data_IF_373155048856
#
_entry.id   IF_373155048856
#
_cell.length_a   1.000
_cell.length_b   1.000
_cell.length_c   1.000
_cell.angle_alpha   90.00
_cell.angle_beta   90.00
_cell.angle_gamma   90.00
#
_symmetry.space_group_name_H-M   'P 1'
#
loop_
_entity.id
_entity.type
_entity.pdbx_description
1 polymer ?
#
# COMPACT_ATOMS: atom_id res chain seq x y z
N UNK A 1 6.94 11.40 -25.89
CA UNK A 1 6.32 12.52 -25.95
C UNK A 1 6.12 13.20 -25.24
N UNK A 2 7.10 14.56 -25.95
CA UNK A 2 7.48 15.43 -25.11
C UNK A 2 6.58 16.81 -25.37
N UNK A 3 5.28 16.48 -24.80
CA UNK A 3 4.29 17.51 -24.75
C UNK A 3 3.54 17.70 -23.30
N UNK A 4 2.70 18.84 -23.32
CA UNK A 4 2.60 19.48 -21.80
C UNK A 4 1.15 18.97 -21.90
N UNK A 5 0.53 17.87 -20.63
CA UNK A 5 -0.57 17.18 -20.79
C UNK A 5 -1.63 18.17 -19.74
N UNK A 6 -2.99 18.11 -20.01
CA UNK A 6 -3.59 18.48 -18.83
C UNK A 6 -3.97 16.90 -17.94
N UNK A 7 -3.90 17.21 -16.80
CA UNK A 7 -3.65 16.41 -15.18
C UNK A 7 -4.62 16.63 -14.62
N UNK A 8 -5.74 15.57 -14.78
CA UNK A 8 -6.41 15.85 -13.17
C UNK A 8 -5.94 15.24 -12.31
N UNK A 9 -5.79 15.62 -11.25
CA UNK A 9 -5.39 14.78 -10.03
C UNK A 9 -6.58 14.29 -9.01
N UNK A 10 -6.91 13.29 -8.59
CA UNK A 10 -8.39 12.80 -8.48
C UNK A 10 -7.95 12.72 -6.82
N UNK A 11 -8.42 12.90 -6.06
CA UNK A 11 -8.24 12.74 -4.33
C UNK A 11 -9.31 12.39 -3.83
N UNK A 12 -9.20 12.28 -2.61
CA UNK A 12 -10.64 12.03 -1.47
C UNK A 12 -10.56 13.94 -1.38
N UNK A 13 -11.82 14.03 -0.83
CA UNK A 13 -12.61 15.25 -0.50
C UNK A 13 -11.75 16.12 0.59
N UNK A 14 -11.31 15.54 1.60
CA UNK A 14 -10.73 15.58 2.83
C UNK A 14 -9.25 15.92 2.78
N UNK A 15 -8.55 15.81 1.38
CA UNK A 15 -6.75 15.72 0.98
C UNK A 15 -6.74 16.72 0.15
N UNK A 16 -8.10 17.95 -0.45
CA UNK A 16 -7.59 18.24 -1.25
C UNK A 16 -6.44 19.49 -1.12
N UNK A 17 -5.32 19.23 -1.92
CA UNK A 17 -4.10 20.20 -1.44
C UNK A 17 -4.48 21.89 -1.31
N UNK A 18 -4.19 22.72 -0.14
CA UNK A 18 -4.14 23.74 -0.40
C UNK A 18 -3.38 24.59 -1.52
N UNK A 19 -3.59 25.62 -2.02
CA UNK A 19 -2.40 26.57 -3.17
C UNK A 19 -1.28 27.41 -2.16
N UNK A 20 -1.03 26.99 -1.07
CA UNK A 20 -0.04 27.72 -0.14
C UNK A 20 1.69 26.83 -0.94
N UNK A 21 2.45 27.45 -0.85
CA UNK A 21 3.78 27.31 -1.23
C UNK A 21 4.24 26.83 -0.09
N UNK A 22 4.11 27.14 0.85
CA UNK A 22 4.62 26.57 2.53
C UNK A 22 4.49 25.60 3.04
N UNK A 23 3.18 25.13 2.00
CA UNK A 23 3.07 23.26 3.19
C UNK A 23 3.89 22.84 2.73
N UNK A 24 4.79 22.83 1.62
CA UNK A 24 5.95 21.54 1.69
C UNK A 24 6.93 21.32 2.90
N UNK A 25 6.37 22.19 3.77
CA UNK A 25 7.04 22.66 5.48
C UNK A 25 6.33 21.58 6.33
N UNK A 26 5.53 21.48 6.07
CA UNK A 26 4.27 20.53 6.87
C UNK A 26 3.62 19.27 6.77
N UNK A 27 4.03 18.22 7.92
CA UNK A 27 3.58 16.96 7.98
C UNK A 27 2.06 17.27 8.51
N UNK A 28 1.36 16.56 7.65
CA UNK A 28 -0.33 16.76 7.72
C UNK A 28 -0.73 15.83 6.48
N UNK A 29 -2.54 16.11 6.68
CA UNK A 29 -3.30 15.70 5.63
C UNK A 29 -3.13 16.19 4.11
N UNK A 30 -3.42 15.84 3.27
CA UNK A 30 -3.12 15.89 1.88
C UNK A 30 -1.50 15.97 1.16
N UNK A 31 -0.18 15.59 2.05
CA UNK A 31 1.24 16.03 1.79
C UNK A 31 1.71 15.41 0.65
N UNK A 32 0.85 14.23 0.36
CA UNK A 32 0.99 13.14 -1.13
C UNK A 32 0.65 13.98 -2.29
N UNK A 33 -0.88 14.48 -2.05
CA UNK A 33 -1.14 15.04 -3.40
C UNK A 33 -0.57 16.72 -3.16
N UNK A 34 -0.16 16.99 -2.27
CA UNK A 34 0.67 18.95 -2.53
C UNK A 34 1.94 18.09 -3.20
N UNK A 35 2.45 17.18 -2.96
CA UNK A 35 4.00 16.77 -3.42
C UNK A 35 3.70 16.50 -5.12
N UNK A 36 2.60 15.73 -5.39
CA UNK A 36 2.02 14.94 -6.79
C UNK A 36 1.97 15.97 -7.30
N UNK A 37 0.95 17.15 -7.05
CA UNK A 37 0.20 18.52 -7.98
C UNK A 37 1.46 19.40 -8.20
N UNK A 38 2.43 19.64 -7.44
CA UNK A 38 3.85 20.66 -7.38
C UNK A 38 4.36 20.11 -8.60
N UNK A 39 5.20 18.60 -8.52
CA UNK A 39 5.86 18.15 -9.21
C UNK A 39 5.44 17.91 -10.62
N UNK A 40 3.88 17.55 -10.62
CA UNK A 40 3.38 17.48 -12.19
C UNK A 40 3.52 19.00 -12.71
N UNK A 41 3.46 20.19 -11.73
CA UNK A 41 3.45 21.61 -12.60
C UNK A 41 5.00 21.62 -12.96
N UNK A 42 5.72 21.32 -11.95
CA UNK A 42 7.14 21.65 -12.31
C UNK A 42 7.59 20.93 -13.54
N UNK A 43 6.94 20.01 -14.13
CA UNK A 43 6.99 18.89 -15.12
C UNK A 43 6.35 20.05 -15.93
N UNK A 44 5.85 20.91 -16.00
CA UNK A 44 5.24 21.67 -17.08
C UNK A 44 3.75 21.42 -17.44
N UNK A 45 3.45 20.72 -16.99
CA UNK A 45 1.54 19.93 -16.85
C UNK A 45 1.19 21.37 -16.48
N UNK A 46 -0.44 20.98 -17.53
CA UNK A 46 -1.52 21.84 -16.56
C UNK A 46 -2.19 20.85 -15.64
N UNK A 47 -2.15 21.35 -14.32
CA UNK A 47 -2.66 20.60 -13.23
C UNK A 47 -3.83 20.55 -12.78
N UNK A 48 -5.48 20.02 -13.05
CA UNK A 48 -6.60 20.88 -11.49
C UNK A 48 -6.65 19.37 -11.15
N UNK A 49 -7.21 19.96 -10.03
CA UNK A 49 -7.51 18.81 -8.69
C UNK A 49 -9.19 18.72 -8.73
N UNK A 50 -9.66 17.20 -8.15
CA UNK A 50 -11.01 17.37 -8.20
C UNK A 50 -11.12 16.32 -7.19
N UNK A 51 -12.08 16.76 -6.03
CA UNK A 51 -12.57 16.20 -4.79
C UNK A 51 -13.45 14.52 -5.20
N UNK A 52 -13.41 13.50 -4.50
CA UNK A 52 -13.99 12.47 -4.93
C UNK A 52 -15.49 12.42 -4.21
N UNK A 53 -16.42 13.53 -4.98
CA UNK A 53 -17.46 13.66 -4.01
C UNK A 53 -18.31 12.72 -3.71
N UNK A 54 -19.36 12.87 -2.79
CA UNK A 54 -20.52 11.73 -2.90
C UNK A 54 -21.53 11.51 -4.01
N UNK A 55 -21.92 12.73 -4.62
CA UNK A 55 -22.02 12.25 -5.96
C UNK A 55 -21.92 12.11 -7.18
N UNK A 56 -21.91 10.79 -7.70
CA UNK A 56 -21.17 10.11 -8.78
C UNK A 56 -21.13 10.90 -9.98
N UNK A 57 -22.85 11.17 -10.63
CA UNK A 57 -22.78 12.05 -11.37
C UNK A 57 -22.47 13.11 -11.50
N UNK A 58 -22.41 13.94 -10.48
CA UNK A 58 -21.20 15.16 -10.31
C UNK A 58 -20.10 15.06 -10.82
N UNK A 59 -19.43 13.77 -9.79
CA UNK A 59 -17.49 13.38 -10.25
C UNK A 59 -18.02 13.72 -12.11
N UNK A 60 -18.68 12.72 -12.80
CA UNK A 60 -18.70 12.16 -13.84
C UNK A 60 -18.54 13.30 -14.58
N UNK A 61 -19.57 14.65 -14.64
CA UNK A 61 -19.89 15.76 -15.28
C UNK A 61 -18.51 16.57 -15.21
N UNK A 62 -18.13 16.95 -13.73
CA UNK A 62 -16.80 17.22 -13.85
C UNK A 62 -15.33 16.94 -14.05
N UNK A 63 -15.40 15.63 -14.45
CA UNK A 63 -14.07 14.56 -15.04
C UNK A 63 -14.75 15.19 -16.72
N UNK A 64 -15.58 14.71 -16.93
CA UNK A 64 -15.66 14.87 -18.72
C UNK A 64 -15.84 17.04 -18.92
N UNK A 65 -16.11 17.47 -17.86
CA UNK A 65 -15.71 18.57 -18.21
C UNK A 65 -14.74 19.52 -18.09
N UNK A 66 -13.58 18.88 -17.69
CA UNK A 66 -12.01 19.52 -17.37
C UNK A 66 -11.70 18.60 -18.73
N UNK A 67 -12.09 17.44 -19.40
CA UNK A 67 -11.49 16.57 -20.45
C UNK A 67 -9.87 16.47 -20.17
N UNK A 68 -9.41 15.98 -19.52
CA UNK A 68 -8.03 15.55 -19.18
C UNK A 68 -7.35 14.29 -20.10
N UNK A 69 -5.91 14.89 -20.27
CA UNK A 69 -5.44 13.79 -21.32
C UNK A 69 -5.34 12.32 -20.40
N UNK A 70 -5.07 13.00 -19.11
CA UNK A 70 -4.33 11.62 -17.62
C UNK A 70 -5.33 11.89 -16.34
N UNK A 71 -5.59 11.27 -15.68
CA UNK A 71 -6.32 10.71 -14.39
C UNK A 71 -5.05 10.54 -13.70
N UNK A 72 -4.46 11.54 -12.87
CA UNK A 72 -3.91 10.96 -11.76
C UNK A 72 -4.60 10.29 -10.69
N UNK A 73 -4.66 9.43 -10.42
CA UNK A 73 -5.69 8.73 -9.08
C UNK A 73 -4.70 8.66 -7.77
N UNK A 74 -5.03 9.16 -6.54
CA UNK A 74 -5.10 9.85 -5.57
C UNK A 74 -6.32 9.14 -4.37
N UNK A 75 -7.06 8.62 -4.82
CA UNK A 75 -8.08 8.10 -3.81
C UNK A 75 -7.81 6.85 -3.45
N UNK A 76 -7.96 6.84 -2.11
CA UNK A 76 -8.26 5.68 -1.54
C UNK A 76 -9.06 5.11 -0.51
N UNK A 77 -10.55 6.27 -0.65
CA UNK A 77 -12.04 5.51 -0.59
C UNK A 77 -12.91 6.33 -1.55
N UNK A 78 -14.40 6.19 -0.92
CA UNK A 78 -15.53 6.81 -1.67
C UNK A 78 -16.43 6.33 -0.80
N UNK A 79 -17.00 7.34 -0.25
CA UNK A 79 -18.01 7.99 0.79
C UNK A 79 -17.67 7.24 2.54
N UNK A 80 -16.22 7.38 2.43
CA UNK A 80 -15.59 7.28 3.61
C UNK A 80 -15.44 5.93 3.88
N UNK A 81 -15.78 4.87 2.60
CA UNK A 81 -15.21 3.55 3.03
C UNK A 81 -14.03 2.79 1.93
N UNK A 82 -13.51 2.69 2.32
CA UNK A 82 -11.81 2.25 1.56
C UNK A 82 -11.89 1.24 0.44
N UNK A 83 -13.29 0.22 1.15
CA UNK A 83 -13.68 -0.47 -0.43
C UNK A 83 -13.75 -0.33 -1.17
N UNK A 84 -14.30 1.16 -1.43
CA UNK A 84 -14.65 1.91 -2.79
C UNK A 84 -13.76 2.07 -3.63
N UNK A 85 -12.31 2.13 -2.83
CA UNK A 85 -11.54 2.65 -3.83
C UNK A 85 -11.32 1.73 -5.45
N UNK A 86 -11.52 0.44 -5.48
CA UNK A 86 -11.69 -0.33 -6.17
C UNK A 86 -12.42 0.01 -7.67
N UNK A 87 -13.73 0.94 -6.92
CA UNK A 87 -15.03 0.49 -7.65
C UNK A 87 -14.67 2.19 -8.31
N UNK A 88 -13.69 3.51 -7.50
CA UNK A 88 -13.33 4.34 -8.37
C UNK A 88 -12.57 4.28 -9.49
N UNK A 89 -11.57 3.40 -9.41
CA UNK A 89 -10.60 2.97 -10.35
C UNK A 89 -11.79 2.22 -11.52
N UNK A 90 -12.85 1.32 -11.04
CA UNK A 90 -13.76 0.72 -12.20
C UNK A 90 -14.80 1.55 -13.06
N UNK A 91 -14.88 2.85 -12.27
CA UNK A 91 -15.43 3.99 -12.94
C UNK A 91 -14.54 5.06 -14.29
N UNK A 92 -13.34 4.85 -13.51
CA UNK A 92 -12.38 5.36 -14.67
C UNK A 92 -12.15 4.57 -15.73
N UNK A 93 -11.96 3.09 -15.99
CA UNK A 93 -12.14 1.99 -16.91
C UNK A 93 -13.29 1.86 -17.50
N UNK A 94 -14.69 2.29 -17.07
CA UNK A 94 -15.43 2.68 -17.52
C UNK A 94 -15.55 3.74 -18.57
N UNK A 95 -15.17 5.38 -18.18
CA UNK A 95 -14.83 5.90 -19.08
C UNK A 95 -14.01 5.88 -19.87
N UNK A 96 -13.45 5.30 -20.15
CA UNK A 96 -12.35 4.91 -20.85
C UNK A 96 -11.15 6.11 -21.02
N UNK A 97 -10.74 6.31 -19.43
CA UNK A 97 -9.79 7.75 -19.46
C UNK A 97 -8.61 7.16 -19.07
N UNK A 98 -7.40 7.51 -19.17
CA UNK A 98 -6.01 7.31 -18.97
C UNK A 98 -6.21 7.49 -17.53
N UNK A 99 -5.49 6.65 -16.63
CA UNK A 99 -5.74 7.10 -15.32
C UNK A 99 -4.16 5.93 -14.66
N UNK A 100 -3.19 6.89 -13.68
CA UNK A 100 -2.39 6.20 -12.69
C UNK A 100 -2.86 5.12 -11.99
N UNK A 101 -2.00 4.37 -11.77
CA UNK A 101 -2.13 3.12 -10.31
C UNK A 101 -2.69 2.00 -11.14
N UNK A 102 -2.73 1.02 -10.14
CA UNK A 102 -3.83 -0.16 -10.37
C UNK A 102 -5.06 -0.15 -10.79
N UNK A 103 -5.63 -0.92 -11.44
CA UNK A 103 -7.02 -0.81 -11.67
C UNK A 103 -7.86 -1.88 -11.05
N UNK A 104 -9.18 -1.57 -11.06
CA UNK A 104 -10.39 -2.04 -10.35
C UNK A 104 -9.32 -3.82 -9.66
N UNK A 105 -9.55 -4.35 -10.39
CA UNK A 105 -9.17 -5.91 -10.35
C UNK A 105 -8.16 -5.68 -9.54
N UNK A 106 -6.99 -5.45 -9.63
CA UNK A 106 -5.90 -5.49 -8.46
C UNK A 106 -5.98 -4.71 -7.43
N UNK A 107 -6.51 -3.87 -7.19
CA UNK A 107 -7.25 -3.37 -5.62
C UNK A 107 -8.06 -3.99 -4.93
N UNK A 108 -8.77 -4.94 -5.67
CA UNK A 108 -9.87 -5.40 -4.85
C UNK A 108 -9.19 -6.54 -4.48
N UNK A 109 -8.13 -7.64 -5.38
CA UNK A 109 -7.22 -8.64 -4.84
C UNK A 109 -6.58 -8.44 -4.36
N UNK A 110 -5.73 -7.46 -3.85
CA UNK A 110 -5.15 -6.51 -2.61
C UNK A 110 -5.58 -6.15 -1.45
N UNK A 111 -6.64 -5.37 -1.40
CA UNK A 111 -7.98 -5.19 -0.56
C UNK A 111 -8.07 -6.02 0.67
N UNK A 112 -8.62 -7.58 0.39
CA UNK A 112 -8.73 -8.78 0.84
C UNK A 112 -7.63 -9.18 0.94
N UNK A 113 -6.93 -9.13 2.11
CA UNK A 113 -5.84 -9.86 2.70
C UNK A 113 -5.64 -11.42 2.72
N UNK A 114 -7.52 -12.32 2.87
CA UNK A 114 -6.90 -13.23 2.44
C UNK A 114 -7.18 -13.44 1.48
N UNK A 115 -7.89 -12.96 0.51
CA UNK A 115 -8.21 -13.61 -1.30
C UNK A 115 -6.83 -13.41 -1.88
N UNK A 116 -6.09 -12.14 -1.04
CA UNK A 116 -4.55 -12.13 -2.17
C UNK A 116 -3.71 -12.94 -1.57
N UNK A 117 -3.99 -13.67 -0.36
CA UNK A 117 -2.44 -14.57 0.21
C UNK A 117 -3.14 -16.39 -0.54
N UNK A 118 -4.85 -16.47 -0.57
CA UNK A 118 -4.97 -17.55 -1.18
C UNK A 118 -4.52 -18.14 -2.98
N UNK A 119 -4.51 -16.72 -3.43
CA UNK A 119 -4.11 -16.59 -5.07
C UNK A 119 -2.61 -16.12 -4.97
N UNK A 120 -2.26 -15.76 -4.10
CA UNK A 120 -0.33 -16.03 -4.01
C UNK A 120 0.07 -17.49 -3.44
N UNK A 121 -0.91 -18.39 -2.79
CA UNK A 121 -0.78 -19.59 -2.26
C UNK A 121 -0.76 -20.61 -3.65
N UNK A 122 -2.07 -20.23 -4.41
CA UNK A 122 -2.12 -21.13 -5.40
C UNK A 122 -0.85 -20.98 -6.56
N UNK A 123 -0.45 -19.71 -6.76
CA UNK A 123 0.93 -19.76 -7.33
C UNK A 123 2.56 -19.99 -6.94
N UNK A 124 2.14 -20.67 -5.75
CA UNK A 124 3.40 -21.05 -5.04
C UNK A 124 4.28 -19.82 -4.83
N UNK A 125 3.61 -19.37 -4.21
CA UNK A 125 4.29 -17.68 -3.60
C UNK A 125 4.20 -17.35 -1.85
N UNK A 126 5.32 -17.96 -1.25
CA UNK A 126 5.22 -18.35 -0.17
C UNK A 126 4.28 -16.76 1.01
N UNK A 127 3.31 -17.12 1.78
CA UNK A 127 2.82 -16.28 2.53
C UNK A 127 2.71 -16.59 3.83
N UNK A 128 2.14 -16.35 4.85
CA UNK A 128 2.01 -16.75 6.51
C UNK A 128 0.63 -17.97 6.08
N UNK A 129 0.97 -18.39 7.12
CA UNK A 129 0.09 -19.44 7.06
C UNK A 129 -1.34 -18.81 8.08
N UNK A 130 -2.68 -18.88 7.47
CA UNK A 130 -4.11 -18.23 8.36
C UNK A 130 -4.86 -18.40 8.60
N UNK A 131 -5.67 -17.91 9.32
CA UNK A 131 -6.96 -18.72 9.81
C UNK A 131 -8.10 -17.34 9.32
N UNK A 132 -9.29 -17.49 8.85
CA UNK A 132 -10.37 -16.57 8.35
C UNK A 132 -11.19 -16.51 9.35
N UNK A 133 -11.74 -15.70 10.08
CA UNK A 133 -12.59 -15.47 10.69
C UNK A 133 -13.70 -14.59 10.38
N UNK A 134 -14.94 -14.89 10.11
CA UNK A 134 -16.10 -14.07 9.14
C UNK A 134 -16.64 -13.27 10.55
N UNK A 135 -17.38 -11.84 9.91
CA UNK A 135 -17.92 -11.15 10.95
C UNK A 135 -19.38 -11.79 10.96
N UNK A 136 -19.66 -11.73 12.08
CA UNK A 136 -21.23 -11.74 12.33
C UNK A 136 -21.09 -13.80 12.71
N UNK A 137 -20.26 -14.39 12.45
CA UNK A 137 -20.39 -15.56 13.10
C UNK A 137 -19.52 -16.00 14.02
N UNK A 138 -19.82 -17.15 14.79
CA UNK A 138 -19.07 -17.55 15.88
C UNK A 138 -17.37 -17.63 15.91
N UNK A 139 -16.46 -17.56 16.60
CA UNK A 139 -14.93 -17.22 16.55
C UNK A 139 -15.09 -19.00 16.78
N UNK A 140 -14.50 -20.24 15.68
CA UNK A 140 -14.09 -21.00 15.53
C UNK A 140 -12.78 -21.16 14.95
N UNK A 141 -12.02 -21.59 16.28
CA UNK A 141 -10.40 -22.17 15.91
C UNK A 141 -10.13 -23.50 16.29
N UNK A 142 -9.06 -23.60 15.07
CA UNK A 142 -8.88 -25.41 15.15
C UNK A 142 -8.29 -25.55 16.25
N UNK A 143 -8.43 -26.68 16.74
CA UNK A 143 -7.53 -27.26 17.83
C UNK A 143 -6.29 -27.60 17.82
N UNK A 144 -5.54 -27.64 16.88
CA UNK A 144 -4.42 -27.78 16.22
C UNK A 144 -3.86 -26.65 16.01
N UNK A 145 -4.46 -25.26 16.14
CA UNK A 145 -3.62 -23.92 15.35
C UNK A 145 -2.25 -23.74 15.96
N UNK A 146 -1.05 -23.55 14.95
CA UNK A 146 0.16 -23.22 15.55
C UNK A 146 -0.09 -21.63 15.88
N UNK A 147 0.93 -21.09 17.21
CA UNK A 147 0.81 -20.23 17.63
C UNK A 147 2.36 -19.67 17.57
N UNK A 148 2.71 -18.48 17.87
CA UNK A 148 1.88 -17.37 17.95
C UNK A 148 0.75 -16.62 16.84
N UNK A 149 0.25 -16.07 16.48
CA UNK A 149 -0.39 -15.50 14.98
C UNK A 149 -0.32 -13.65 15.27
N UNK A 150 -0.37 -13.38 14.38
CA UNK A 150 -0.97 -11.55 14.02
C UNK A 150 -1.93 -12.08 13.60
N UNK A 151 -3.42 -11.18 14.70
CA UNK A 151 -4.57 -11.11 14.18
C UNK A 151 -4.90 -9.57 13.55
N UNK A 152 -5.73 -9.73 12.92
CA UNK A 152 -5.49 -7.95 11.93
C UNK A 152 -7.25 -7.99 11.30
N UNK A 153 -7.40 -6.89 10.94
CA UNK A 153 -8.78 -6.96 9.93
C UNK A 153 -8.48 -7.22 8.69
N UNK A 154 -9.47 -7.66 8.19
CA UNK A 154 -8.97 -8.32 6.75
C UNK A 154 -8.85 -7.39 5.87
N UNK A 155 -9.91 -5.91 5.46
CA UNK A 155 -9.58 -5.23 4.75
C UNK A 155 -8.79 -3.90 4.97
N UNK A 156 -8.46 -3.56 5.92
CA UNK A 156 -7.99 -2.09 6.35
C UNK A 156 -6.41 -2.50 5.96
N UNK A 157 -5.71 -1.47 5.70
CA UNK A 157 -4.49 -1.14 5.41
C UNK A 157 -3.27 -0.06 5.94
N UNK A 158 -2.47 0.31 6.18
CA UNK A 158 -1.55 1.15 7.28
C UNK A 158 -1.68 0.94 8.24
N UNK A 159 -1.78 0.02 8.80
CA UNK A 159 -1.54 -1.02 10.12
C UNK A 159 -2.36 -0.59 10.80
N UNK A 160 -3.91 -0.19 10.40
CA UNK A 160 -5.05 0.16 11.41
C UNK A 160 -5.23 -0.94 12.15
N UNK A 161 -5.95 -1.02 13.22
CA UNK A 161 -6.35 -2.26 14.04
C UNK A 161 -5.01 -2.84 14.27
N UNK A 162 -3.45 -2.58 14.21
CA UNK A 162 -2.51 -3.33 14.67
C UNK A 162 -2.20 -2.66 15.23
N UNK A 163 -1.55 -3.81 16.94
CA UNK A 163 -0.88 -3.23 17.72
C UNK A 163 -0.09 -4.59 18.51
N UNK A 164 0.78 -4.16 19.52
CA UNK A 164 1.56 -5.30 20.21
C UNK A 164 0.45 -6.36 20.92
N UNK A 165 -0.87 -5.72 21.31
CA UNK A 165 -1.90 -6.91 21.10
C UNK A 165 -2.31 -7.91 20.03
N UNK A 166 -1.84 -7.58 18.96
CA UNK A 166 -2.35 -8.02 17.76
C UNK A 166 -1.25 -9.34 17.11
N UNK A 167 -0.23 -9.67 18.05
CA UNK A 167 0.61 -10.93 18.21
C UNK A 167 -0.15 -11.40 19.64
N UNK A 168 -0.98 -12.55 19.20
CA UNK A 168 -1.26 -13.49 20.21
C UNK A 168 -0.70 -14.64 20.55
N UNK A 169 -0.73 -15.26 21.49
CA UNK A 169 0.18 -16.50 22.36
C UNK A 169 -0.31 -18.05 22.52
N UNK A 170 -2.05 -17.30 22.57
CA UNK A 170 -2.99 -18.53 23.24
C UNK A 170 -4.16 -18.00 22.59
N UNK A 171 -4.95 -19.02 22.77
CA UNK A 171 -6.87 -19.20 22.28
C UNK A 171 -7.34 -18.43 22.81
N UNK A 172 -7.34 -17.65 24.08
CA UNK A 172 -7.74 -17.20 24.75
C UNK A 172 -7.99 -15.97 24.48
N UNK A 173 -6.55 -14.84 23.91
CA UNK A 173 -6.04 -14.17 23.41
C UNK A 173 -6.37 -13.41 21.78
N UNK A 174 -6.45 -14.70 21.08
CA UNK A 174 -6.81 -14.66 20.21
C UNK A 174 -8.20 -14.37 19.45
N UNK A 175 -9.10 -14.88 21.05
CA UNK A 175 -10.71 -14.57 20.75
C UNK A 175 -10.69 -13.66 21.04
N UNK A 176 -10.49 -12.88 22.47
CA UNK A 176 -10.90 -11.60 23.15
C UNK A 176 -9.99 -10.74 21.68
N UNK A 177 -9.11 -10.98 20.65
CA UNK A 177 -8.55 -10.17 19.77
C UNK A 177 -9.43 -10.37 18.30
N UNK A 178 -9.86 -11.29 18.25
CA UNK A 178 -11.04 -11.05 17.55
C UNK A 178 -12.30 -10.26 17.70
N UNK A 179 -12.57 -10.58 18.61
CA UNK A 179 -13.80 -9.98 18.86
C UNK A 179 -13.54 -8.63 19.11
N UNK A 180 -12.76 -8.10 19.80
CA UNK A 180 -12.56 -6.74 19.80
C UNK A 180 -12.27 -5.96 18.51
N UNK A 181 -11.63 -6.78 16.78
CA UNK A 181 -11.94 -6.16 15.58
C UNK A 181 -13.26 -6.70 15.25
N UNK A 182 -13.88 -7.42 15.18
CA UNK A 182 -15.42 -7.65 15.07
C UNK A 182 -15.98 -6.21 15.84
N UNK A 183 -16.15 -6.00 16.63
CA UNK A 183 -17.03 -5.18 17.12
C UNK A 183 -16.63 -3.69 16.92
N UNK A 184 -14.96 -3.49 16.47
CA UNK A 184 -14.58 -1.95 15.88
C UNK A 184 -14.88 -1.23 14.61
N UNK A 185 -14.70 -2.70 14.06
CA UNK A 185 -14.66 -2.88 12.40
C UNK A 185 -15.30 -3.57 11.50
N UNK A 186 -16.23 -3.87 12.17
CA UNK A 186 -17.44 -5.02 11.87
C UNK A 186 -17.02 -5.22 10.64
N UNK A 187 -16.27 -6.07 10.45
CA UNK A 187 -15.73 -6.98 9.50
C UNK A 187 -14.96 -8.48 10.08
N UNK A 188 -14.53 -9.29 8.71
CA UNK A 188 -13.84 -10.50 9.17
C UNK A 188 -12.38 -10.34 9.49
N UNK A 189 -11.67 -11.03 10.34
CA UNK A 189 -10.85 -10.93 10.46
C UNK A 189 -9.82 -11.79 10.58
N UNK A 190 -8.98 -12.08 10.06
CA UNK A 190 -7.40 -12.86 9.37
C UNK A 190 -6.46 -12.76 10.64
N UNK A 191 -5.86 -14.46 11.06
CA UNK A 191 -5.03 -14.33 12.08
C UNK A 191 -4.23 -15.24 11.59
N UNK A 192 -2.91 -14.13 10.84
CA UNK A 192 -1.29 -14.96 10.53
C UNK A 192 -0.55 -15.73 11.67
N UNK A 193 0.17 -16.60 10.68
CA UNK A 193 1.49 -17.09 11.29
C UNK A 193 2.09 -15.58 11.86
N UNK A 194 2.94 -15.61 12.58
CA UNK A 194 3.81 -15.02 12.82
C UNK A 194 5.23 -15.19 12.45
N UNK A 195 5.65 -14.51 11.73
CA UNK A 195 6.70 -14.67 10.77
C UNK A 195 8.02 -13.93 11.54
N UNK A 196 9.03 -14.51 12.41
CA UNK A 196 9.80 -13.80 12.86
C UNK A 196 10.99 -13.27 11.72
N UNK A 197 12.09 -12.43 12.11
CA UNK A 197 13.06 -11.89 11.09
C UNK A 197 12.95 -10.18 10.20
N UNK A 198 13.37 -9.83 9.51
CA UNK A 198 13.77 -8.86 8.97
C UNK A 198 12.34 -8.23 7.78
N UNK A 199 11.80 -6.96 8.13
CA UNK A 199 10.57 -6.14 7.64
C UNK A 199 11.28 -5.80 6.33
N UNK A 200 10.67 -6.40 5.20
CA UNK A 200 10.69 -5.39 3.62
C UNK A 200 10.38 -4.79 2.93
N UNK A 201 10.65 -3.57 2.64
CA UNK A 201 9.68 -3.21 1.80
C UNK A 201 10.05 -2.56 0.59
N UNK A 202 9.82 -3.64 -0.65
CA UNK A 202 10.13 -3.59 -2.29
C UNK A 202 8.96 -2.77 -2.83
N UNK A 203 9.64 -1.78 -3.40
CA UNK A 203 8.71 -1.12 -4.24
C UNK A 203 9.18 -1.73 -5.94
N UNK A 204 8.40 -1.11 -6.48
CA UNK A 204 8.04 -1.80 -8.31
C UNK A 204 7.29 -0.76 -8.98
N UNK A 205 7.95 -0.47 -10.37
CA UNK A 205 7.48 0.03 -11.54
C UNK A 205 7.48 -0.11 -12.38
N UNK A 206 6.69 -0.17 -13.22
CA UNK A 206 6.83 -0.85 -14.67
C UNK A 206 5.02 -1.88 -15.30
N UNK A 207 4.78 -2.32 -16.09
CA UNK A 207 3.83 -2.83 -16.30
C UNK A 207 4.55 -4.45 -16.97
N UNK A 208 4.59 -4.21 -18.56
CA UNK A 208 5.19 -5.33 -19.20
C UNK A 208 6.66 -5.60 -18.85
N UNK A 209 7.22 -4.36 -18.70
CA UNK A 209 8.74 -4.60 -18.16
C UNK A 209 8.82 -4.04 -16.55
N UNK A 210 9.20 -5.08 -15.65
CA UNK A 210 9.09 -4.74 -14.47
C UNK A 210 10.34 -4.81 -13.55
N UNK A 211 10.82 -3.12 -12.93
CA UNK A 211 11.63 -2.91 -12.00
C UNK A 211 11.29 -2.74 -10.46
N UNK A 212 12.13 -3.48 -9.73
CA UNK A 212 12.22 -3.53 -8.61
C UNK A 212 13.36 -2.90 -7.71
N UNK A 213 12.76 -1.87 -7.28
CA UNK A 213 13.40 -0.68 -7.03
C UNK A 213 14.58 -1.69 -5.39
N UNK A 214 15.46 -0.82 -4.88
CA UNK A 214 16.40 -0.79 -3.89
C UNK A 214 15.47 -1.12 -2.48
N UNK A 215 14.96 -2.12 -2.10
CA UNK A 215 14.62 -2.79 -0.70
C UNK A 215 14.92 -2.17 0.52
N UNK A 216 13.84 -1.40 1.07
CA UNK A 216 13.74 -0.68 2.30
C UNK A 216 13.91 -1.86 3.37
N UNK A 217 14.35 -1.33 4.74
CA UNK A 217 13.73 -2.27 6.01
C UNK A 217 13.34 -1.41 7.12
N UNK A 218 12.35 -2.01 7.64
CA UNK A 218 12.26 -1.55 9.30
C UNK A 218 13.17 -2.04 10.02
N UNK A 219 13.99 -1.40 10.75
CA UNK A 219 14.83 -1.82 12.13
C UNK A 219 14.19 -1.55 13.50
N UNK A 220 14.01 -2.73 13.80
CA UNK A 220 13.39 -2.61 15.20
C UNK A 220 14.57 -2.87 16.08
N UNK A 221 15.16 -1.46 16.84
CA UNK A 221 16.60 -1.45 17.07
C UNK A 221 16.52 -1.49 18.50
N UNK A 222 15.37 -2.18 19.49
CA UNK A 222 15.34 -2.19 20.97
C UNK A 222 16.19 -3.50 21.33
N UNK A 223 17.07 -2.99 22.32
CA UNK A 223 17.78 -3.67 22.56
C UNK A 223 17.76 -5.21 23.55
N UNK A 224 16.71 -4.94 23.82
CA UNK A 224 15.95 -5.97 24.77
C UNK A 224 14.90 -6.78 24.87
N UNK A 225 14.06 -6.91 23.79
CA UNK A 225 13.13 -8.09 23.33
C UNK A 225 11.89 -7.24 23.81
N UNK A 226 11.63 -5.81 24.33
CA UNK A 226 10.27 -5.38 24.88
C UNK A 226 10.11 -4.64 23.80
N UNK A 227 10.84 -4.27 22.55
CA UNK A 227 9.88 -3.68 21.82
C UNK A 227 9.06 -3.73 20.76
N UNK A 228 8.42 -3.11 19.73
CA UNK A 228 7.30 -3.95 18.52
C UNK A 228 8.20 -4.92 17.64
N UNK A 229 7.69 -5.95 17.76
CA UNK A 229 8.07 -7.03 16.70
C UNK A 229 7.22 -6.96 15.48
N UNK A 230 6.42 -6.35 15.33
CA UNK A 230 5.72 -5.59 13.89
C UNK A 230 5.81 -4.68 13.66
N UNK A 231 5.26 -4.31 12.64
CA UNK A 231 5.42 -2.54 12.16
C UNK A 231 3.99 -2.48 12.11
N UNK A 232 3.41 -1.71 14.09
CA UNK A 232 2.07 -1.19 14.62
C UNK A 232 1.54 0.13 13.81
N UNK A 233 0.00 0.53 13.96
CA UNK A 233 -0.16 1.93 13.59
C UNK A 233 0.89 2.77 14.09
N UNK A 234 1.42 2.39 15.41
CA UNK A 234 1.91 3.69 16.20
C UNK A 234 3.41 3.83 15.79
N UNK A 235 4.16 2.97 14.98
CA UNK A 235 5.29 2.54 14.45
C UNK A 235 5.43 3.63 13.15
N UNK A 236 4.10 3.69 12.83
CA UNK A 236 4.25 4.48 11.46
C UNK A 236 3.85 5.91 11.21
N UNK A 237 2.90 6.23 12.52
CA UNK A 237 2.41 7.61 12.56
C UNK A 237 2.82 8.17 13.73
N UNK A 238 3.45 7.81 15.00
CA UNK A 238 4.26 8.52 16.10
C UNK A 238 5.08 8.10 16.45
N UNK A 239 6.05 9.40 16.24
CA UNK A 239 7.08 10.04 16.28
C UNK A 239 7.69 9.77 17.41
N UNK A 240 7.60 10.17 18.53
CA UNK A 240 7.93 9.78 19.73
C UNK A 240 7.92 7.86 19.98
N UNK A 241 6.89 7.71 19.24
CA UNK A 241 6.97 5.96 19.66
C UNK A 241 8.04 5.41 18.63
N UNK A 242 8.50 5.59 17.71
CA UNK A 242 9.50 5.17 16.90
C UNK A 242 10.78 6.17 17.44
N UNK A 243 11.08 7.19 18.07
CA UNK A 243 12.16 7.97 18.91
C UNK A 243 12.63 6.84 20.38
N UNK A 244 11.36 6.26 21.32
CA UNK A 244 11.51 5.65 22.32
C UNK A 244 12.05 4.27 21.71
N UNK A 245 11.16 3.88 20.70
CA UNK A 245 11.82 2.65 20.05
C UNK A 245 13.17 2.44 19.69
N UNK A 246 13.51 2.93 18.84
CA UNK A 246 14.75 3.05 17.81
C UNK A 246 14.40 2.59 17.00
N UNK A 247 13.06 3.04 16.45
CA UNK A 247 12.59 2.19 14.89
C UNK A 247 12.82 3.66 14.07
N UNK A 248 13.95 2.59 13.08
CA UNK A 248 14.11 3.23 11.64
C UNK A 248 14.03 2.75 10.75
N UNK A 249 13.89 3.43 9.39
CA UNK A 249 13.57 2.94 8.24
C UNK A 249 15.08 3.40 7.27
N UNK A 250 15.17 2.10 6.81
CA UNK A 250 16.78 2.31 5.83
C UNK A 250 16.92 1.30 4.38
N UNK A 251 17.54 1.32 4.07
CA UNK A 251 18.41 0.29 3.03
C UNK A 251 18.37 -1.00 3.67
N UNK A 252 17.71 -2.20 3.08
CA UNK A 252 18.24 -3.19 3.19
C UNK A 252 19.82 -3.79 2.78
N UNK A 253 20.67 -4.33 3.73
CA UNK A 253 21.48 -5.08 3.26
C UNK A 253 21.56 -6.24 3.44
N UNK A 254 20.99 -7.05 1.81
CA UNK A 254 20.94 -8.47 1.44
C UNK A 254 22.16 -8.93 0.95
N UNK A 255 22.25 -10.43 0.94
CA UNK A 255 23.28 -11.10 -0.07
C UNK A 255 22.46 -11.51 -1.74
N UNK A 256 23.87 -11.15 -2.23
CA UNK A 256 23.24 -11.24 -3.83
C UNK A 256 21.98 -12.67 -3.98
N UNK A 257 22.29 -13.51 -3.21
CA UNK A 257 20.98 -14.58 -3.55
C UNK A 257 19.68 -14.11 -3.27
N UNK A 258 19.58 -13.81 -1.83
CA UNK A 258 18.52 -13.29 -0.82
C UNK A 258 17.97 -11.75 -2.33
N UNK A 259 18.77 -11.04 -2.76
CA UNK A 259 18.28 -9.91 -3.29
C UNK A 259 17.85 -10.73 -4.95
N UNK A 260 18.26 -11.49 -5.60
CA UNK A 260 17.77 -12.11 -6.48
C UNK A 260 15.97 -12.76 -6.45
N UNK A 261 16.03 -13.73 -5.45
CA UNK A 261 14.91 -14.26 -4.50
C UNK A 261 14.17 -13.30 -4.30
N UNK A 262 14.62 -11.86 -3.82
CA UNK A 262 13.28 -10.93 -3.58
C UNK A 262 12.98 -10.23 -4.85
N UNK A 263 13.60 -9.98 -5.49
CA UNK A 263 13.28 -9.73 -7.11
C UNK A 263 11.85 -10.51 -7.82
N UNK A 264 12.62 -11.75 -8.16
CA UNK A 264 12.14 -12.49 -8.56
C UNK A 264 10.45 -13.01 -8.00
N UNK A 265 10.24 -13.10 -6.43
CA UNK A 265 8.67 -13.17 -6.03
C UNK A 265 8.33 -12.23 -6.21
N UNK A 266 8.72 -10.80 -6.00
CA UNK A 266 7.77 -9.41 -5.99
C UNK A 266 7.67 -9.13 -7.22
N UNK A 267 8.21 -9.33 -8.79
CA UNK A 267 7.96 -10.05 -9.81
C UNK A 267 6.52 -10.58 -10.41
N UNK A 268 6.59 -11.71 -9.31
CA UNK A 268 5.28 -13.17 -9.22
C UNK A 268 4.71 -12.22 -9.44
N UNK A 269 4.76 -11.90 -7.62
CA UNK A 269 3.42 -11.07 -6.68
C UNK A 269 2.64 -10.47 -7.98
N UNK A 270 3.46 -9.14 -7.88
CA UNK A 270 3.08 -8.27 -9.05
C UNK A 270 2.33 -8.60 -10.24
N UNK A 271 2.51 -9.48 -11.37
CA UNK A 271 1.58 -10.14 -12.27
C UNK A 271 0.40 -11.04 -11.79
N UNK A 272 0.83 -11.46 -10.40
CA UNK A 272 -0.53 -12.86 -10.03
C UNK A 272 -1.41 -12.00 -9.31
N UNK A 273 -1.08 -10.57 -8.64
CA UNK A 273 -2.31 -9.72 -8.25
C UNK A 273 -2.39 -8.55 -9.00
N UNK A 274 -2.25 -8.87 -10.40
CA UNK A 274 -2.57 -7.96 -11.91
C UNK A 274 -2.23 -6.40 -11.05
N UNK A 275 -0.96 -6.15 -10.34
CA UNK A 275 -0.86 -4.64 -9.83
C UNK A 275 -0.38 -4.01 -11.18
N UNK A 276 0.10 -2.94 -11.32
CA UNK A 276 0.19 -1.79 -12.37
C UNK A 276 0.76 -0.34 -12.41
N UNK A 277 1.87 0.15 -13.22
CA UNK A 277 2.31 1.31 -12.68
C UNK A 277 3.14 0.89 -11.71
N UNK A 278 2.53 1.25 -10.36
CA UNK A 278 3.86 1.35 -9.20
C UNK A 278 2.91 0.15 -7.94
N UNK A 279 3.89 -0.56 -7.27
CA UNK A 279 3.24 -0.92 -6.20
C UNK A 279 4.55 -1.12 -5.17
N UNK A 280 3.84 -1.68 -3.73
CA UNK A 280 4.93 -2.31 -2.53
C UNK A 280 4.90 -3.67 -2.75
N UNK A 281 5.96 -4.79 -2.47
CA UNK A 281 5.30 -5.67 -1.60
C UNK A 281 5.99 -6.15 -0.50
N UNK A 282 5.03 -6.54 0.59
CA UNK A 282 5.76 -5.84 2.08
C UNK A 282 5.91 -7.59 2.42
N UNK A 283 7.17 -7.76 2.82
CA UNK A 283 7.97 -9.11 3.22
C UNK A 283 8.86 -9.58 4.36
N UNK A 284 8.45 -10.53 4.68
CA UNK A 284 9.69 -10.78 6.10
C UNK A 284 10.91 -11.88 5.39
N UNK A 285 12.16 -11.26 6.05
CA UNK A 285 13.30 -12.20 5.39
C UNK A 285 13.22 -13.32 7.13
N UNK A 286 13.08 -14.25 6.98
CA UNK A 286 13.14 -14.97 8.35
C UNK A 286 14.94 -15.61 8.41
N UNK A 287 14.73 -15.71 9.58
CA UNK A 287 16.64 -15.91 10.05
C UNK A 287 17.04 -17.40 9.30
N UNK A 288 16.56 -18.32 8.35
CA UNK A 288 16.91 -18.91 7.73
C UNK A 288 16.69 -18.63 6.47
N UNK A 289 17.11 -17.28 6.00
CA UNK A 289 16.74 -16.55 5.04
C UNK A 289 15.65 -17.16 4.07
N UNK A 290 14.54 -17.19 4.45
CA UNK A 290 13.44 -17.56 3.75
C UNK A 290 12.47 -16.30 3.56
N UNK A 291 11.98 -16.12 2.19
CA UNK A 291 10.85 -14.62 2.05
C UNK A 291 9.47 -15.50 2.15
N UNK A 292 8.75 -14.20 3.04
CA UNK A 292 7.27 -14.30 3.30
C UNK A 292 6.78 -13.41 2.89
N UNK A 293 5.76 -13.81 1.75
CA UNK A 293 4.82 -12.15 1.35
C UNK A 293 4.31 -11.60 2.52
N UNK A 294 3.91 -10.62 3.23
CA UNK A 294 3.21 -10.22 3.87
C UNK A 294 1.15 -9.83 3.28
N UNK A 295 2.03 -9.14 2.01
CA UNK A 295 1.10 -8.05 2.04
C UNK A 295 1.42 -7.71 0.30
N UNK A 296 0.32 -6.92 -0.10
CA UNK A 296 0.59 -6.17 -1.30
C UNK A 296 0.22 -5.04 -1.68
N UNK A 297 0.77 -3.80 -1.55
CA UNK A 297 0.38 -2.34 -1.89
C UNK A 297 -0.10 -2.12 -2.70
N UNK A 298 -1.16 -1.72 -3.79
CA UNK A 298 -1.62 -1.63 -5.22
C UNK A 298 -1.28 0.03 -5.55
N UNK A 299 -1.45 0.71 -4.40
CA UNK A 299 -1.16 2.13 -4.49
C UNK A 299 -0.86 2.83 -3.24
N UNK A 300 1.11 2.27 -3.32
CA UNK A 300 1.49 2.95 -2.40
C UNK A 300 1.51 4.29 -1.81
N UNK A 301 1.71 4.82 -0.62
CA UNK A 301 2.46 6.36 -0.67
C UNK A 301 3.70 6.81 -1.85
N UNK A 302 3.53 7.40 -2.31
CA UNK A 302 4.22 8.81 -3.01
C UNK A 302 4.88 9.52 -2.89
N UNK A 303 4.38 9.85 -1.39
CA UNK A 303 4.81 11.28 -0.95
C UNK A 303 6.22 11.35 -0.96
N UNK A 304 7.24 12.72 -1.42
CA UNK A 304 8.43 12.68 -1.17
C UNK A 304 8.71 12.69 0.28
N UNK A 305 9.88 11.54 0.26
CA UNK A 305 10.58 11.28 1.68
C UNK A 305 10.00 9.49 1.98
N UNK A 306 8.82 9.24 1.19
CA UNK A 306 7.79 8.18 1.19
C UNK A 306 8.71 6.92 0.82
N UNK A 307 8.48 5.35 0.92
CA UNK A 307 8.84 4.00 1.20
C UNK A 307 9.40 4.05 -0.33
N UNK A 308 8.67 4.51 -2.16
CA UNK A 308 8.36 4.36 -3.30
C UNK A 308 9.43 5.78 -3.44
N UNK A 309 9.08 7.09 -2.91
CA UNK A 309 10.16 7.34 -3.57
C UNK A 309 11.56 7.84 -3.25
N UNK A 310 11.97 7.10 -1.48
CA UNK A 310 12.97 6.81 -1.42
C UNK A 310 13.69 5.65 -2.27
N UNK A 311 12.98 4.46 -2.26
CA UNK A 311 13.48 3.76 -3.08
C UNK A 311 13.85 4.24 -4.51
N UNK A 312 13.26 4.93 -5.68
CA UNK A 312 13.10 5.93 -6.36
C UNK A 312 14.82 6.25 -6.63
N UNK A 313 14.59 7.49 -5.53
CA UNK A 313 15.93 8.13 -5.40
C UNK A 313 17.31 7.26 -5.66
N UNK A 314 17.51 6.17 -4.62
CA UNK A 314 17.98 5.57 -4.14
C UNK A 314 18.25 4.78 -5.68
N UNK A 315 18.08 4.56 -6.69
CA UNK A 315 18.20 4.29 -7.88
C UNK A 315 18.17 4.95 -9.42
N UNK A 316 18.71 6.30 -8.53
CA UNK A 316 18.69 7.50 -9.38
C UNK A 316 17.84 7.64 -10.43
N UNK A 317 16.48 7.72 -9.70
CA UNK A 317 15.66 8.55 -9.91
C UNK A 317 15.00 9.55 -9.28
N UNK A 318 15.27 10.73 -9.99
CA UNK A 318 14.66 11.60 -8.68
C UNK A 318 12.91 11.58 -8.87
N UNK A 319 12.37 12.59 -8.05
CA UNK A 319 10.65 12.42 -7.68
C UNK A 319 10.12 12.95 -8.80
N UNK A 320 10.79 14.06 -9.18
CA UNK A 320 10.21 14.66 -10.82
C UNK A 320 9.69 13.08 -11.60
N UNK A 321 11.31 12.41 -11.97
CA UNK A 321 11.34 11.71 -13.25
C UNK A 321 10.59 10.66 -12.44
N UNK A 322 10.40 10.15 -11.53
CA UNK A 322 9.60 9.04 -11.04
C UNK A 322 8.24 9.39 -11.37
N UNK A 323 7.44 10.73 -11.26
CA UNK A 323 5.89 10.81 -11.79
C UNK A 323 5.85 10.84 -13.22
N UNK A 324 7.23 11.54 -13.42
CA UNK A 324 6.75 11.32 -15.55
C UNK A 324 6.80 9.80 -15.60
N UNK A 325 7.32 8.62 -15.23
CA UNK A 325 7.10 7.67 -15.56
C UNK A 325 6.19 6.58 -15.08
N UNK A 326 5.16 7.34 -13.64
CA UNK A 326 4.03 6.65 -13.65
C UNK A 326 3.38 7.03 -14.86
N UNK A 327 2.71 8.26 -14.78
CA UNK A 327 2.36 9.00 -15.97
C UNK A 327 2.69 8.29 -17.54
N UNK A 328 3.94 8.55 -17.94
CA UNK A 328 4.06 7.38 -18.88
C UNK A 328 3.60 6.30 -18.88
N UNK A 329 3.48 5.05 -17.87
CA UNK A 329 3.36 3.48 -18.11
C UNK A 329 1.91 3.91 -18.00
N UNK A 330 0.96 4.74 -17.55
CA UNK A 330 -0.80 4.62 -17.90
C UNK A 330 -0.81 5.19 -18.70
N UNK A 331 -0.06 5.67 -19.47
CA UNK A 331 -0.27 6.14 -20.74
C UNK A 331 -0.11 5.23 -21.97
N UNK A 332 0.69 4.67 -21.87
CA UNK A 332 1.08 3.28 -22.38
C UNK A 332 0.59 2.25 -21.88
N UNK A 333 -0.01 1.46 -21.34
CA UNK A 333 -1.30 0.80 -20.81
C UNK A 333 -2.46 0.90 -21.53
N UNK A 334 -3.03 2.40 -21.52
CA UNK A 334 -4.08 2.97 -22.30
C UNK A 334 -4.01 2.62 -23.63
N UNK A 335 -3.26 2.64 -24.31
CA UNK A 335 -3.14 2.48 -25.53
C UNK A 335 -2.91 0.62 -26.19
#
# INVERSE_FOLDING_TARGET
>A
MNGRLHVLVLVDPATIPPDDTQFKKTTGQAITEYHVCEALRCLGHRVSVLGMEYDIASVIRAIVGHSPDLIFNLTEQFCGDRQFDKNVAALLEMLDIPFTGTGAMGLLLCRDKRLCKQLLTLHKIRVPDFLSLPYGRAIRIPKKLALPRVVKPAFEDSSEGISNASIVYDEQALRERAAFIHERWEQAVIAEEFIAGRELYVSILGNKRLTVLPPRECFFNAGNNEGPAILTYRCKWDDAYREKWKITFGFAELEASVLRDVERISKRAFRVLQLQDYARIDMRLSPENKLVVLEANPNPDIAYGEEVAEAANRAGIDYDTLLDKIIRMALQRHK
#
